data_IF_712764340408
#
_entry.id   IF_712764340408
#
_cell.length_a   1.000
_cell.length_b   1.000
_cell.length_c   1.000
_cell.angle_alpha   90.00
_cell.angle_beta   90.00
_cell.angle_gamma   90.00
#
_symmetry.space_group_name_H-M   'P 1'
#
loop_
_entity.id
_entity.type
_entity.pdbx_description
1 polymer ?
#
# COMPACT_ATOMS: atom_id res chain seq x y z
N UNK A 1 23.61 33.23 47.50
CA UNK A 1 22.66 32.67 47.11
C UNK A 1 21.89 32.93 46.09
N UNK A 2 22.03 32.86 44.81
CA UNK A 2 21.20 33.29 43.54
C UNK A 2 21.02 32.45 41.99
N UNK A 3 20.20 31.83 42.40
CA UNK A 3 19.97 30.64 41.45
C UNK A 3 19.86 31.34 39.57
N UNK A 4 19.84 30.47 39.03
CA UNK A 4 19.80 30.62 37.66
C UNK A 4 18.22 30.63 37.35
N UNK A 5 17.81 31.25 36.65
CA UNK A 5 16.74 31.14 35.70
C UNK A 5 17.18 30.62 34.27
N UNK A 6 16.44 29.93 33.52
CA UNK A 6 16.93 29.23 32.43
C UNK A 6 16.32 30.40 31.17
N UNK A 7 17.01 30.95 30.07
CA UNK A 7 16.56 30.93 28.85
C UNK A 7 16.76 30.42 27.43
N UNK A 8 15.42 30.07 26.92
CA UNK A 8 15.22 28.93 25.96
C UNK A 8 16.08 29.73 24.59
N UNK A 9 16.49 28.72 23.89
CA UNK A 9 17.44 28.59 22.69
C UNK A 9 16.23 28.63 21.46
N UNK A 10 15.95 29.92 21.00
CA UNK A 10 15.04 29.94 19.77
C UNK A 10 15.81 29.23 18.70
N UNK A 11 15.04 28.40 18.02
CA UNK A 11 15.40 27.84 16.28
C UNK A 11 15.56 29.01 15.54
N UNK A 12 17.24 29.33 14.37
CA UNK A 12 17.14 29.60 13.55
C UNK A 12 16.49 29.72 12.24
N UNK A 13 16.57 31.15 11.88
CA UNK A 13 15.73 31.03 10.71
C UNK A 13 16.53 31.94 9.80
N UNK A 14 16.44 31.38 8.50
CA UNK A 14 17.63 31.52 7.42
C UNK A 14 18.36 32.75 6.71
N UNK A 15 18.86 33.00 6.38
CA UNK A 15 19.83 34.26 5.70
C UNK A 15 19.51 34.57 4.74
N UNK A 16 19.68 35.59 4.06
CA UNK A 16 18.77 36.35 3.02
C UNK A 16 20.25 36.84 2.24
N UNK A 17 20.17 36.78 0.86
CA UNK A 17 20.80 37.85 -0.10
C UNK A 17 22.20 38.19 0.15
N UNK A 18 22.99 38.39 -1.34
CA UNK A 18 23.48 39.54 -1.87
C UNK A 18 23.20 39.15 -2.77
N UNK A 19 22.52 39.92 -3.86
CA UNK A 19 22.79 40.63 -5.28
C UNK A 19 24.03 41.15 -5.40
N UNK A 20 24.59 41.58 -6.72
CA UNK A 20 24.51 42.84 -7.32
C UNK A 20 25.95 43.04 -8.49
N UNK A 21 25.10 43.20 -9.22
CA UNK A 21 25.71 43.64 -10.93
C UNK A 21 26.25 43.15 -11.74
N UNK A 22 26.18 42.76 -12.82
CA UNK A 22 26.20 43.38 -14.08
C UNK A 22 28.05 43.28 -14.38
N UNK A 23 28.07 42.82 -15.58
CA UNK A 23 28.91 43.05 -16.88
C UNK A 23 28.16 42.43 -18.29
N UNK A 24 28.23 43.30 -19.03
CA UNK A 24 27.86 43.75 -20.33
C UNK A 24 28.62 43.29 -21.57
N UNK A 25 28.81 42.26 -22.38
CA UNK A 25 29.65 41.89 -23.32
C UNK A 25 30.28 40.62 -24.22
N UNK A 26 29.77 40.03 -24.23
CA UNK A 26 30.23 38.95 -25.56
C UNK A 26 29.21 38.21 -26.26
N UNK A 27 28.89 38.35 -26.87
CA UNK A 27 28.26 38.09 -28.08
C UNK A 27 28.81 36.97 -28.98
N UNK A 28 28.28 35.67 -28.25
CA UNK A 28 28.95 34.41 -29.12
C UNK A 28 28.73 33.26 -29.16
N UNK A 29 27.65 32.70 -29.27
CA UNK A 29 27.22 31.26 -29.83
C UNK A 29 26.91 30.77 -28.62
N UNK A 30 25.31 30.90 -28.24
CA UNK A 30 25.09 29.92 -27.45
C UNK A 30 23.30 30.00 -27.86
N UNK A 31 22.69 30.00 -29.04
CA UNK A 31 21.21 29.70 -29.42
C UNK A 31 21.59 28.09 -30.23
N UNK A 32 21.65 27.37 -29.35
CA UNK A 32 21.12 25.90 -29.26
C UNK A 32 21.92 24.96 -28.44
N UNK A 33 21.30 25.31 -27.27
CA UNK A 33 20.41 24.40 -26.11
C UNK A 33 19.81 25.01 -25.30
N UNK A 34 18.39 24.44 -26.15
CA UNK A 34 17.26 24.15 -25.30
C UNK A 34 15.80 23.88 -25.88
N UNK A 35 16.38 22.61 -26.80
CA UNK A 35 14.94 22.08 -27.20
C UNK A 35 15.02 20.28 -27.00
N UNK A 36 15.61 20.16 -26.29
CA UNK A 36 15.67 18.73 -26.08
C UNK A 36 15.09 18.05 -24.90
N UNK A 37 14.25 16.86 -25.21
CA UNK A 37 13.72 16.39 -23.65
C UNK A 37 12.55 16.87 -23.19
N UNK A 38 11.29 16.29 -23.74
CA UNK A 38 9.72 16.65 -23.93
C UNK A 38 9.06 15.34 -23.95
N UNK A 39 9.44 14.34 -24.92
CA UNK A 39 8.80 13.68 -25.18
C UNK A 39 8.68 11.77 -24.93
N UNK A 40 9.26 11.62 -23.94
CA UNK A 40 9.79 10.38 -23.15
C UNK A 40 8.31 9.43 -22.27
N UNK A 41 7.33 10.14 -22.15
CA UNK A 41 6.20 9.42 -21.22
C UNK A 41 5.49 8.54 -21.90
N UNK A 42 5.60 8.26 -23.36
CA UNK A 42 4.61 7.28 -23.77
C UNK A 42 5.12 6.13 -24.53
N UNK A 43 6.60 6.14 -24.11
CA UNK A 43 6.94 4.21 -24.53
C UNK A 43 7.22 3.95 -23.90
N UNK A 44 7.79 4.57 -22.53
CA UNK A 44 7.94 3.88 -21.15
C UNK A 44 6.57 3.44 -20.76
N UNK A 45 5.47 3.80 -20.82
CA UNK A 45 4.34 3.39 -20.15
C UNK A 45 3.62 2.48 -21.33
N UNK A 46 3.91 2.30 -22.57
CA UNK A 46 3.32 1.51 -23.22
C UNK A 46 4.65 -0.22 -22.65
N UNK A 47 5.65 -0.18 -22.19
CA UNK A 47 6.63 -0.95 -22.37
C UNK A 47 6.18 -1.37 -21.10
N UNK A 48 5.26 -0.98 -19.75
CA UNK A 48 4.88 -1.03 -18.42
C UNK A 48 3.59 -2.11 -18.65
N UNK A 49 3.12 -1.13 -19.66
CA UNK A 49 1.43 -2.20 -19.81
C UNK A 49 2.04 -3.44 -20.39
N UNK A 50 2.71 -3.86 -21.38
CA UNK A 50 2.78 -4.98 -22.15
C UNK A 50 3.65 -6.02 -20.96
N UNK A 51 4.93 -5.32 -19.77
CA UNK A 51 5.40 -6.23 -18.61
C UNK A 51 4.15 -6.59 -17.95
N UNK A 52 3.57 -5.95 -17.51
CA UNK A 52 2.50 -6.28 -16.39
C UNK A 52 0.95 -6.85 -17.21
N UNK A 53 1.19 -7.08 -18.43
CA UNK A 53 0.48 -8.18 -19.28
C UNK A 53 1.15 -9.51 -19.57
N UNK A 54 2.86 -9.64 -20.00
CA UNK A 54 3.42 -10.72 -19.71
C UNK A 54 3.23 -11.22 -18.15
N UNK A 55 3.35 -11.13 -16.93
CA UNK A 55 3.51 -11.28 -15.62
C UNK A 55 1.77 -12.11 -15.48
N UNK A 56 0.71 -11.11 -15.92
CA UNK A 56 -0.69 -11.31 -15.76
C UNK A 56 -1.08 -12.94 -16.61
N UNK A 57 0.02 -13.23 -17.77
CA UNK A 57 -0.24 -14.26 -18.46
C UNK A 57 0.17 -14.95 -18.04
N UNK A 58 1.71 -15.03 -17.09
CA UNK A 58 2.28 -16.17 -16.21
C UNK A 58 1.40 -16.82 -15.35
N UNK A 59 0.75 -15.31 -14.40
CA UNK A 59 -0.05 -15.36 -13.52
C UNK A 59 -1.02 -16.54 -13.67
N UNK A 60 -1.65 -16.37 -14.80
CA UNK A 60 -2.80 -17.39 -15.40
C UNK A 60 -2.46 -18.49 -15.92
N UNK A 61 -1.58 -19.00 -15.99
CA UNK A 61 -1.00 -20.14 -16.48
C UNK A 61 -0.31 -21.08 -15.37
N UNK A 62 0.30 -20.25 -14.40
CA UNK A 62 0.24 -20.81 -12.68
C UNK A 62 -1.02 -21.24 -12.31
N UNK A 63 -2.34 -20.48 -11.94
CA UNK A 63 -3.55 -20.98 -11.52
C UNK A 63 -4.17 -21.75 -12.25
N UNK A 64 -4.10 -21.97 -13.69
CA UNK A 64 -4.20 -23.21 -14.51
C UNK A 64 -3.35 -24.00 -13.82
N UNK A 65 -2.56 -24.24 -13.54
CA UNK A 65 -1.54 -25.25 -13.27
C UNK A 65 -1.74 -25.61 -11.53
N UNK A 66 -2.53 -24.58 -11.35
CA UNK A 66 -2.76 -25.42 -9.52
C UNK A 66 -1.61 -24.65 -8.32
N UNK A 67 -0.88 -24.27 -9.08
CA UNK A 67 0.08 -23.57 -8.69
C UNK A 67 -0.18 -22.20 -7.78
N UNK A 68 -0.29 -22.29 -7.04
CA UNK A 68 -1.24 -20.51 -6.81
C UNK A 68 -0.29 -20.08 -6.06
N UNK A 69 1.06 -21.06 -5.37
CA UNK A 69 2.04 -19.79 -4.68
C UNK A 69 2.77 -18.90 -5.94
N UNK A 70 3.21 -19.42 -6.93
CA UNK A 70 3.48 -18.28 -8.09
C UNK A 70 2.84 -18.06 -8.89
N UNK A 71 1.17 -18.16 -8.19
CA UNK A 71 0.61 -17.19 -9.36
C UNK A 71 0.02 -15.95 -8.30
N UNK A 72 -0.05 -16.31 -7.46
CA UNK A 72 -0.18 -14.85 -6.44
C UNK A 72 0.99 -13.70 -6.83
N UNK A 73 2.27 -14.74 -6.68
CA UNK A 73 3.87 -14.04 -6.80
C UNK A 73 3.48 -12.86 -8.28
N UNK A 74 3.14 -13.79 -9.66
CA UNK A 74 3.50 -13.26 -10.44
C UNK A 74 2.01 -11.92 -11.11
N UNK A 75 0.88 -12.27 -10.15
CA UNK A 75 -0.31 -11.76 -10.23
C UNK A 75 0.00 -9.69 -9.09
N UNK A 76 0.67 -10.49 -8.38
CA UNK A 76 1.50 -8.97 -7.04
C UNK A 76 2.17 -8.29 -7.99
N UNK A 77 3.33 -8.91 -9.02
CA UNK A 77 4.21 -8.29 -9.75
C UNK A 77 3.80 -7.24 -10.59
N UNK A 78 2.28 -7.91 -11.39
CA UNK A 78 1.58 -7.40 -12.63
C UNK A 78 0.56 -5.84 -12.14
N UNK A 79 0.47 -6.16 -10.92
CA UNK A 79 -0.31 -5.17 -10.11
C UNK A 79 0.94 -3.93 -9.78
N UNK A 80 1.74 -3.92 -9.53
CA UNK A 80 2.91 -3.08 -8.71
C UNK A 80 3.54 -2.45 -10.10
N UNK A 81 3.55 -3.13 -11.34
CA UNK A 81 3.73 -2.77 -12.63
C UNK A 81 3.04 -1.83 -13.35
N UNK A 82 1.42 -2.13 -13.56
CA UNK A 82 -0.32 -1.61 -13.81
C UNK A 82 -1.23 -1.80 -12.80
N UNK A 83 -0.88 -0.89 -11.99
CA UNK A 83 -2.44 -1.17 -11.02
C UNK A 83 -3.72 -1.40 -11.78
N UNK A 84 -4.84 -2.43 -11.26
CA UNK A 84 -5.97 -3.45 -11.49
C UNK A 84 -5.94 -4.01 -10.50
N UNK A 85 -7.61 -3.70 -10.09
CA UNK A 85 -8.14 -4.22 -9.21
C UNK A 85 -8.91 -6.00 -8.87
N UNK A 86 -8.67 -5.62 -10.81
CA UNK A 86 -8.80 -7.58 -11.34
C UNK A 86 -8.09 -8.32 -10.67
N UNK A 87 -6.72 -8.05 -10.31
CA UNK A 87 -5.73 -8.60 -10.37
C UNK A 87 -5.78 -9.06 -8.51
N UNK A 88 -6.53 -8.36 -7.91
CA UNK A 88 -6.07 -8.22 -6.25
C UNK A 88 -7.63 -9.23 -6.51
N UNK A 89 -8.60 -9.33 -7.42
CA UNK A 89 -9.67 -10.17 -7.01
C UNK A 89 -8.85 -11.96 -6.97
N UNK A 90 -8.22 -11.84 -8.36
CA UNK A 90 -7.33 -12.91 -8.84
C UNK A 90 -6.78 -13.77 -7.64
N UNK A 91 -5.88 -12.41 -6.76
CA UNK A 91 -4.85 -13.28 -5.89
C UNK A 91 -5.60 -13.91 -4.68
N UNK A 92 -7.20 -13.13 -4.60
CA UNK A 92 -7.83 -13.36 -3.44
C UNK A 92 -8.50 -14.79 -3.60
N UNK A 93 -8.80 -15.11 -4.89
CA UNK A 93 -9.27 -16.54 -5.72
C UNK A 93 -8.51 -17.80 -5.53
N UNK A 94 -6.68 -17.28 -5.56
CA UNK A 94 -5.61 -17.74 -5.17
C UNK A 94 -5.62 -18.11 -3.50
N UNK A 95 -5.63 -17.36 -2.80
CA UNK A 95 -5.55 -17.80 -1.48
C UNK A 95 -7.04 -18.57 -1.33
N UNK A 96 -8.04 -18.36 -1.76
CA UNK A 96 -9.51 -19.09 -1.27
C UNK A 96 -9.01 -20.55 -1.77
N UNK A 97 -8.10 -20.83 -2.92
CA UNK A 97 -8.24 -22.51 -3.32
C UNK A 97 -6.90 -22.70 -2.19
N UNK A 98 -5.90 -22.15 -1.81
CA UNK A 98 -4.84 -22.50 -0.62
C UNK A 98 -5.50 -22.49 1.10
N UNK A 99 -6.84 -22.36 0.75
CA UNK A 99 -7.74 -22.20 2.16
C UNK A 99 -7.30 -21.44 3.21
N UNK A 100 -6.48 -20.19 2.99
CA UNK A 100 -6.10 -19.31 3.92
C UNK A 100 -6.73 -18.03 3.59
N UNK A 101 -7.74 -18.37 4.60
CA UNK A 101 -8.97 -17.47 4.87
C UNK A 101 -8.72 -15.64 5.00
N UNK A 102 -7.70 -15.85 6.04
CA UNK A 102 -7.04 -14.41 6.13
C UNK A 102 -6.86 -13.49 5.05
N UNK A 103 -6.07 -14.19 4.39
CA UNK A 103 -5.37 -13.38 3.26
C UNK A 103 -6.65 -13.74 2.17
N UNK A 104 -7.56 -14.23 1.68
CA UNK A 104 -8.56 -14.53 0.64
C UNK A 104 -9.34 -13.25 1.20
N UNK A 105 -9.79 -13.13 2.31
CA UNK A 105 -10.94 -12.04 3.13
C UNK A 105 -9.91 -10.49 2.67
N UNK A 106 -8.75 -10.57 3.54
CA UNK A 106 -8.22 -9.42 2.98
C UNK A 106 -8.21 -8.66 1.26
N UNK A 107 -7.49 -9.52 0.32
CA UNK A 107 -7.84 -9.12 -0.63
C UNK A 107 -9.11 -9.48 -1.59
N UNK A 108 -9.91 -9.71 -1.07
CA UNK A 108 -11.46 -9.49 -1.70
C UNK A 108 -11.76 -8.23 -0.88
N UNK A 109 -11.30 -7.63 0.49
CA UNK A 109 -11.63 -6.27 1.00
C UNK A 109 -11.10 -5.31 -0.18
N UNK A 110 -9.86 -5.43 0.08
CA UNK A 110 -8.80 -4.25 -0.89
C UNK A 110 -9.93 -4.47 -2.43
N UNK A 111 -10.13 -5.39 -2.91
CA UNK A 111 -11.16 -5.65 -4.53
C UNK A 111 -12.28 -4.65 -4.04
N UNK A 112 -12.88 -5.18 -2.95
CA UNK A 112 -14.42 -4.12 -3.09
C UNK A 112 -14.41 -2.67 -2.72
N UNK A 113 -12.87 -2.32 -1.75
CA UNK A 113 -12.48 -0.76 -1.50
C UNK A 113 -12.49 -0.27 -2.71
N UNK A 114 -11.87 -0.80 -4.47
CA UNK A 114 -11.80 0.27 -5.07
C UNK A 114 -13.28 0.82 -5.75
N UNK A 115 -12.89 2.28 -6.02
CA UNK A 115 -13.88 2.14 -6.94
C UNK A 115 -14.52 1.82 -8.31
N UNK A 116 -15.64 2.04 -8.47
CA UNK A 116 -15.91 1.41 -10.22
C UNK A 116 -15.29 2.49 -11.32
N UNK A 117 -13.75 2.33 -11.50
CA UNK A 117 -13.32 3.23 -12.00
C UNK A 117 -12.97 2.16 -13.93
N UNK A 118 -13.83 0.88 -14.05
CA UNK A 118 -13.81 0.31 -15.16
C UNK A 118 -14.74 0.08 -15.27
N UNK A 119 -15.85 0.37 -16.47
CA UNK A 119 -16.66 -0.35 -17.50
C UNK A 119 -16.24 -1.61 -17.58
N UNK A 120 -16.71 -2.62 -16.57
CA UNK A 120 -16.30 -4.10 -16.92
C UNK A 120 -16.53 -5.43 -15.69
N UNK A 121 -17.03 -4.89 -14.44
CA UNK A 121 -16.72 -5.18 -13.43
C UNK A 121 -18.11 -6.04 -12.84
N UNK A 122 -18.96 -5.42 -13.18
CA UNK A 122 -20.55 -5.51 -12.92
C UNK A 122 -20.77 -6.95 -12.36
N UNK A 123 -20.15 -8.09 -12.40
CA UNK A 123 -20.25 -9.36 -12.09
C UNK A 123 -19.52 -9.66 -11.04
N UNK A 124 -17.90 -9.04 -10.91
CA UNK A 124 -16.92 -10.32 -10.13
C UNK A 124 -17.48 -9.59 -9.01
N UNK A 125 -17.94 -7.91 -8.47
CA UNK A 125 -18.23 -7.74 -7.21
C UNK A 125 -19.22 -8.44 -6.51
N UNK A 126 -20.34 -8.59 -7.28
CA UNK A 126 -21.27 -9.68 -6.28
C UNK A 126 -20.34 -10.92 -5.84
N UNK A 127 -19.85 -11.59 -6.62
CA UNK A 127 -19.12 -13.07 -6.17
C UNK A 127 -18.33 -12.63 -4.97
N UNK A 128 -17.51 -11.60 -5.06
CA UNK A 128 -16.02 -10.87 -4.29
C UNK A 128 -16.93 -10.60 -2.56
N UNK A 129 -18.02 -9.93 -2.99
CA UNK A 129 -18.89 -9.95 -2.02
C UNK A 129 -19.55 -11.06 -0.74
N UNK A 130 -19.77 -12.31 -1.93
CA UNK A 130 -20.57 -13.23 -1.33
C UNK A 130 -19.29 -14.44 -0.87
N UNK A 131 -17.91 -14.43 -1.77
CA UNK A 131 -17.12 -14.84 -1.27
C UNK A 131 -16.37 -14.76 0.21
N UNK A 132 -16.42 -12.64 0.01
CA UNK A 132 -16.02 -12.18 1.41
C UNK A 132 -16.70 -12.64 3.05
N UNK A 133 -18.20 -12.61 2.36
CA UNK A 133 -19.12 -13.03 3.25
C UNK A 133 -19.13 -14.21 4.22
N UNK A 134 -18.99 -15.19 3.05
CA UNK A 134 -18.72 -16.72 3.61
C UNK A 134 -17.49 -16.68 4.53
N UNK A 135 -16.34 -16.26 4.20
CA UNK A 135 -15.11 -15.99 5.15
C UNK A 135 -15.52 -15.59 6.54
N UNK A 136 -16.10 -14.64 6.80
CA UNK A 136 -16.44 -13.72 8.16
C UNK A 136 -16.79 -14.67 8.92
N UNK A 137 -17.49 -16.18 8.82
CA UNK A 137 -17.36 -17.38 10.16
C UNK A 137 -16.03 -17.97 10.06
N UNK A 138 -15.14 -17.72 9.25
CA UNK A 138 -13.84 -18.66 9.48
C UNK A 138 -12.83 -17.69 9.89
N UNK A 139 -12.67 -16.34 9.45
CA UNK A 139 -11.85 -15.02 10.47
C UNK A 139 -11.90 -14.48 11.65
N UNK A 140 -10.88 -14.05 12.28
CA UNK A 140 -11.37 -13.05 13.02
C UNK A 140 -10.86 -11.72 12.64
N UNK A 141 -11.67 -10.61 13.02
CA UNK A 141 -11.15 -9.47 12.36
C UNK A 141 -10.83 -8.23 13.11
N UNK A 142 -10.21 -7.44 13.49
CA UNK A 142 -9.42 -6.17 14.10
C UNK A 142 -9.54 -4.92 13.42
N UNK A 143 -10.40 -3.95 13.62
CA UNK A 143 -10.72 -2.94 13.18
C UNK A 143 -9.69 -1.47 13.94
N UNK A 144 -8.24 -1.40 13.44
CA UNK A 144 -7.12 -0.54 13.70
C UNK A 144 -7.21 0.54 13.79
N UNK A 145 -7.65 1.81 14.70
CA UNK A 145 -7.71 3.12 14.53
C UNK A 145 -6.40 3.66 15.18
N UNK A 146 -6.19 5.16 14.77
CA UNK A 146 -4.62 5.55 15.02
C UNK A 146 -5.70 7.77 15.51
N UNK A 147 -4.65 8.43 16.33
CA UNK A 147 -4.74 9.54 16.09
C UNK A 147 -3.53 9.95 16.76
N UNK A 148 -2.43 10.78 15.08
CA UNK A 148 -3.20 10.93 14.29
C UNK A 148 -3.34 9.87 13.03
N UNK A 149 -4.38 9.30 12.33
CA UNK A 149 -4.36 8.50 11.33
C UNK A 149 -2.99 8.44 10.17
N UNK A 150 -2.85 6.89 9.80
CA UNK A 150 -1.79 6.87 8.84
C UNK A 150 -0.53 6.68 9.94
N UNK A 151 -0.93 5.67 10.71
CA UNK A 151 -0.08 4.91 11.22
C UNK A 151 0.50 3.32 10.73
N UNK A 152 1.55 3.26 10.33
CA UNK A 152 2.16 1.67 9.98
C UNK A 152 1.65 0.55 11.15
N UNK A 153 0.57 -0.40 10.31
CA UNK A 153 -0.04 -1.33 11.17
C UNK A 153 1.07 -2.57 10.95
N UNK A 154 1.17 -3.26 12.24
CA UNK A 154 1.62 -4.66 12.61
C UNK A 154 1.55 -5.27 13.13
N UNK A 155 1.69 -6.75 12.60
CA UNK A 155 0.93 -7.72 13.78
C UNK A 155 2.04 -8.66 14.20
N UNK A 156 1.96 -9.29 15.36
CA UNK A 156 3.05 -10.07 15.97
C UNK A 156 4.40 -9.80 15.77
N UNK A 157 4.93 -9.71 14.76
CA UNK A 157 6.56 -9.37 14.42
C UNK A 157 6.59 -8.02 13.31
N UNK A 158 7.14 -7.02 13.59
CA UNK A 158 7.22 -6.26 12.13
C UNK A 158 7.70 -7.00 10.87
N UNK A 159 8.82 -8.17 11.14
CA UNK A 159 9.14 -8.96 9.87
C UNK A 159 7.97 -9.43 8.59
N UNK A 160 7.03 -9.32 9.15
CA UNK A 160 5.85 -10.16 8.49
C UNK A 160 5.83 -8.97 7.57
N UNK A 161 5.90 -7.59 7.40
CA UNK A 161 5.92 -6.32 6.44
C UNK A 161 4.70 -5.86 7.00
N UNK A 162 4.00 -4.59 7.16
CA UNK A 162 3.09 -3.45 7.33
C UNK A 162 2.16 -4.41 6.72
N UNK A 163 0.54 -4.59 7.49
CA UNK A 163 -0.39 -4.30 7.43
C UNK A 163 -1.04 -3.51 6.51
N UNK A 164 -0.43 -2.29 6.60
CA UNK A 164 -1.16 -1.16 6.18
C UNK A 164 -0.92 0.14 6.87
N UNK A 165 -2.45 0.92 6.78
CA UNK A 165 -1.98 2.16 7.26
C UNK A 165 -3.61 2.24 7.74
N UNK A 166 -3.58 2.95 9.50
CA UNK A 166 -4.50 3.20 10.12
C UNK A 166 -5.58 4.48 9.37
N UNK A 167 -7.08 4.24 9.28
CA UNK A 167 -7.50 3.46 10.05
C UNK A 167 -7.66 2.15 8.96
N UNK A 168 -7.83 0.92 9.33
CA UNK A 168 -8.03 -0.39 8.52
C UNK A 168 -8.46 -1.49 9.10
N UNK A 169 -9.10 -2.18 8.26
CA UNK A 169 -10.00 -3.51 9.18
C UNK A 169 -9.06 -4.62 8.23
N UNK A 170 -8.38 -5.60 9.53
CA UNK A 170 -7.33 -6.20 9.33
C UNK A 170 -8.43 -7.88 9.66
N UNK A 171 -7.71 -8.63 9.14
CA UNK A 171 -8.14 -10.44 9.32
C UNK A 171 -7.40 -10.96 9.34
N UNK A 172 -7.44 -11.56 10.55
CA UNK A 172 -6.11 -12.34 11.36
C UNK A 172 -7.53 -13.97 12.01
N UNK A 173 -6.28 -15.13 12.00
CA UNK A 173 -6.50 -16.05 12.81
C UNK A 173 -7.36 -15.95 14.20
N UNK A 174 -8.04 -16.70 14.92
CA UNK A 174 -8.18 -16.63 16.05
C UNK A 174 -7.14 -16.63 17.31
N UNK A 175 -7.00 -16.16 18.18
CA UNK A 175 -6.14 -16.29 19.46
C UNK A 175 -5.60 -15.06 19.54
N UNK A 176 -4.76 -14.43 20.34
CA UNK A 176 -3.95 -13.38 20.93
C UNK A 176 -2.82 -12.99 19.85
N UNK A 177 -3.44 -11.76 19.53
CA UNK A 177 -2.46 -11.13 18.52
C UNK A 177 -2.00 -9.09 19.24
N UNK A 178 -0.26 -9.80 18.84
CA UNK A 178 0.33 -8.25 19.63
C UNK A 178 0.04 -7.09 17.88
N UNK A 179 -0.70 -6.29 18.54
CA UNK A 179 -0.77 -5.40 17.29
C UNK A 179 0.43 -4.03 17.26
N UNK A 180 0.86 -3.63 16.87
CA UNK A 180 2.03 -2.44 16.40
C UNK A 180 1.89 -1.95 15.66
N UNK A 181 1.73 -0.22 16.10
CA UNK A 181 1.75 1.20 15.36
C UNK A 181 2.61 1.76 15.46
N UNK A 182 3.06 2.55 14.00
CA UNK A 182 4.53 3.29 14.16
C UNK A 182 4.03 4.33 13.27
N UNK A 183 4.56 5.32 13.15
CA UNK A 183 4.53 6.66 12.60
C UNK A 183 5.92 7.47 13.12
N UNK A 184 6.38 8.06 11.79
CA UNK A 184 7.30 8.92 11.71
C UNK A 184 7.29 9.82 13.28
N UNK A 185 7.92 10.50 14.25
CA UNK A 185 7.70 11.88 14.38
C UNK A 185 7.14 11.28 15.98
N UNK A 186 6.56 9.80 15.87
CA UNK A 186 6.13 9.42 17.29
C UNK A 186 6.04 9.07 18.11
N UNK A 187 5.93 7.78 19.23
CA UNK A 187 6.56 6.73 20.01
C UNK A 187 5.71 5.47 19.19
N UNK A 188 6.16 4.15 19.26
CA UNK A 188 5.45 3.17 18.95
C UNK A 188 4.67 2.59 19.98
N UNK A 189 3.65 2.21 19.16
CA UNK A 189 2.63 2.02 20.23
C UNK A 189 2.10 0.54 19.90
N UNK A 190 2.03 -0.57 21.02
CA UNK A 190 1.66 -1.98 21.41
C UNK A 190 0.05 -2.01 22.18
N UNK A 191 -0.88 -2.97 21.21
CA UNK A 191 -1.67 -3.61 22.19
C UNK A 191 -1.88 -5.03 22.27
N UNK A 192 -1.92 -5.91 22.70
CA UNK A 192 -2.42 -6.84 22.68
C UNK A 192 -3.95 -7.17 22.89
N UNK A 193 -4.24 -7.80 21.54
CA UNK A 193 -5.75 -8.25 21.09
C UNK A 193 -6.25 -9.54 20.91
N UNK A 194 -7.17 -10.05 21.96
CA UNK A 194 -7.53 -10.91 21.92
C UNK A 194 -8.59 -11.26 20.71
N UNK A 195 -8.68 -12.10 19.68
CA UNK A 195 -9.45 -11.96 18.10
C UNK A 195 -10.19 -13.68 18.80
N UNK A 196 -11.34 -13.60 18.44
CA UNK A 196 -12.93 -14.91 18.74
C UNK A 196 -12.65 -14.56 17.12
N UNK A 197 -13.22 -15.96 16.28
CA UNK A 197 -13.73 -16.35 15.39
C UNK A 197 -14.91 -16.10 14.90
N UNK A 198 -15.38 -15.15 13.83
CA UNK A 198 -16.57 -14.64 13.54
C UNK A 198 -16.43 -13.18 13.64
N UNK A 199 -15.72 -12.52 14.59
CA UNK A 199 -15.94 -11.49 16.00
C UNK A 199 -15.01 -10.51 14.96
N UNK A 200 -15.33 -8.95 15.16
CA UNK A 200 -14.71 -7.90 15.22
C UNK A 200 -14.66 -7.10 16.28
N UNK A 201 -13.55 -6.86 16.38
CA UNK A 201 -12.89 -5.75 17.78
C UNK A 201 -12.23 -4.61 16.74
N UNK A 202 -12.53 -3.87 18.09
CA UNK A 202 -12.18 -2.28 17.75
C UNK A 202 -10.71 -2.18 18.42
N UNK A 203 -9.61 -1.59 18.16
CA UNK A 203 -8.05 -0.96 18.86
C UNK A 203 -7.75 0.08 18.57
#
# INVERSE_FOLDING_TARGET
MSHVHPHPLRVGAPRPTKSLLSARGALALALLALASVTAVPSVARADEASEARFHDARARAHFEARDFPRAIEEFLWAHRIAPNPRLLYNVALCFQQLRDAENAFSYFAEYLAQEDTLDGHEGRRGEAEHAMQALLAEVARVRVVSDPPGASIYVDTPDHGSYGLTPRLVALAPGTHRVMLSRPGFEDVSVEVELVRGQEVAV
#
